data_IF_441378805286
#
_entry.id   IF_441378805286
#
_cell.length_a   1.000
_cell.length_b   1.000
_cell.length_c   1.000
_cell.angle_alpha   90.00
_cell.angle_beta   90.00
_cell.angle_gamma   90.00
#
_symmetry.space_group_name_H-M   'P 1'
#
loop_
_entity.id
_entity.type
_entity.pdbx_description
1 polymer ?
#
# COMPACT_ATOMS: atom_id res chain seq x y z
N UNK A 1 -14.30 4.70 -6.96
CA UNK A 1 -14.14 4.80 -5.43
C UNK A 1 -15.13 4.55 -4.33
N UNK A 2 -15.22 3.06 -4.06
CA UNK A 2 -15.84 2.13 -2.94
C UNK A 2 -15.58 1.17 -1.82
N UNK A 3 -15.97 1.04 -1.61
CA UNK A 3 -15.77 0.17 -0.03
C UNK A 3 -14.84 1.10 0.98
N UNK A 4 -15.11 1.56 2.05
CA UNK A 4 -14.95 1.99 2.80
C UNK A 4 -14.84 1.52 4.38
N UNK A 5 -14.82 0.72 4.04
CA UNK A 5 -14.85 -0.87 5.74
C UNK A 5 -13.45 -0.71 6.57
N UNK A 6 -12.52 0.30 6.26
CA UNK A 6 -11.38 0.82 6.22
C UNK A 6 -10.75 2.16 6.39
N UNK A 7 -11.66 2.92 6.20
CA UNK A 7 -11.56 4.34 6.01
C UNK A 7 -11.24 5.19 7.32
N UNK A 8 -10.26 5.66 7.23
CA UNK A 8 -10.35 6.53 9.23
C UNK A 8 -10.71 8.11 8.51
N UNK A 9 -11.40 9.15 9.50
CA UNK A 9 -11.14 10.13 9.22
C UNK A 9 -9.88 11.13 9.61
N UNK A 10 -9.11 12.16 9.10
CA UNK A 10 -8.36 12.75 9.25
C UNK A 10 -8.24 13.68 10.47
N UNK A 11 -7.44 13.32 11.18
CA UNK A 11 -7.39 14.16 12.55
C UNK A 11 -8.14 13.53 14.09
N UNK A 12 -8.25 12.17 13.46
CA UNK A 12 -8.29 11.63 14.95
C UNK A 12 -7.49 10.27 15.15
N UNK A 13 -6.39 10.40 15.84
CA UNK A 13 -5.80 9.68 16.57
C UNK A 13 -6.23 8.19 16.79
N UNK A 14 -7.08 7.62 15.62
CA UNK A 14 -7.45 6.29 16.00
C UNK A 14 -6.46 5.27 15.57
N UNK A 15 -5.60 4.81 16.79
CA UNK A 15 -4.59 3.81 16.50
C UNK A 15 -5.69 2.59 16.33
N UNK A 16 -5.36 1.52 15.49
CA UNK A 16 -5.99 0.57 15.09
C UNK A 16 -5.80 -0.93 15.98
N UNK A 17 -6.32 -0.70 17.16
CA UNK A 17 -6.49 -1.45 18.38
C UNK A 17 -7.64 -1.99 17.87
N UNK A 18 -7.51 -3.54 16.87
CA UNK A 18 -8.32 -3.71 16.65
C UNK A 18 -8.64 -5.08 17.62
N UNK A 19 -10.18 -5.00 17.76
CA UNK A 19 -10.82 -5.51 18.69
C UNK A 19 -11.40 -6.96 17.23
N UNK A 20 -10.60 -7.12 16.29
CA UNK A 20 -11.08 -7.97 15.12
C UNK A 20 -9.83 -8.49 13.97
N UNK A 21 -9.28 -9.52 14.02
CA UNK A 21 -8.91 -10.33 13.10
C UNK A 21 -9.07 -9.79 11.79
N UNK A 22 -9.06 -8.52 11.37
CA UNK A 22 -9.46 -8.92 9.88
C UNK A 22 -8.36 -8.85 8.87
N UNK A 23 -8.08 -9.29 7.65
CA UNK A 23 -7.15 -9.44 6.78
C UNK A 23 -7.10 -8.09 6.08
N UNK A 24 -5.50 -7.40 6.32
CA UNK A 24 -4.86 -6.21 5.75
C UNK A 24 -4.32 -6.40 4.16
N UNK A 25 -4.85 -5.48 3.47
CA UNK A 25 -4.20 -5.50 2.18
C UNK A 25 -2.71 -5.00 2.28
N UNK A 26 -1.71 -5.57 2.95
CA UNK A 26 -0.53 -5.68 3.13
C UNK A 26 0.52 -4.68 1.48
N UNK A 27 -0.09 -5.41 0.69
CA UNK A 27 0.55 -4.85 -0.99
C UNK A 27 0.47 -3.38 -1.13
N UNK A 28 -0.82 -3.04 -0.67
CA UNK A 28 -1.38 -1.30 -0.65
C UNK A 28 -0.68 -0.80 0.08
N UNK A 29 -0.78 -1.29 1.14
CA UNK A 29 -0.74 -0.06 2.77
C UNK A 29 0.89 0.38 2.65
N UNK A 30 1.23 1.76 3.45
CA UNK A 30 2.27 2.48 3.21
C UNK A 30 2.78 1.59 4.10
N UNK A 31 4.07 2.17 4.65
CA UNK A 31 5.09 1.33 5.54
C UNK A 31 5.00 2.02 7.04
N UNK A 32 4.50 3.28 6.77
CA UNK A 32 3.84 3.96 8.34
C UNK A 32 2.73 3.29 8.65
N UNK A 33 1.71 3.05 8.07
CA UNK A 33 0.76 2.74 8.09
C UNK A 33 0.75 1.00 8.59
N UNK A 34 1.36 0.92 8.04
CA UNK A 34 1.81 -0.67 8.59
C UNK A 34 2.60 -0.97 10.02
N UNK A 35 3.45 -0.04 9.77
CA UNK A 35 4.70 -0.41 11.41
C UNK A 35 4.28 0.51 12.11
N UNK A 36 3.54 1.38 12.14
CA UNK A 36 3.28 2.63 13.43
C UNK A 36 1.86 2.48 13.19
N UNK A 37 1.00 2.26 12.42
CA UNK A 37 -0.41 2.50 12.15
C UNK A 37 -0.81 3.78 12.03
N UNK A 38 -0.15 4.24 11.34
CA UNK A 38 0.07 5.95 11.20
C UNK A 38 -0.73 6.14 9.57
N UNK A 39 -1.82 6.22 9.12
CA UNK A 39 -2.74 6.26 8.57
C UNK A 39 -2.71 8.21 8.05
N UNK A 40 -2.20 8.45 6.84
CA UNK A 40 -2.63 9.94 6.59
C UNK A 40 -2.69 10.15 5.18
N UNK A 41 -3.30 11.46 4.79
CA UNK A 41 -3.47 11.63 2.96
C UNK A 41 -1.71 11.69 2.13
N UNK A 42 -0.82 11.35 2.99
CA UNK A 42 0.48 10.77 2.32
C UNK A 42 0.41 8.82 2.28
N UNK A 43 -0.08 8.66 3.48
CA UNK A 43 -0.49 6.94 3.26
C UNK A 43 -1.43 6.57 1.94
N UNK A 44 -2.17 7.53 1.51
CA UNK A 44 -3.17 7.28 0.86
C UNK A 44 -2.47 7.42 -0.57
N UNK A 45 -1.30 8.79 -0.96
CA UNK A 45 -0.86 8.97 -2.21
C UNK A 45 -0.28 7.35 -2.46
N UNK A 46 0.63 7.15 -1.30
CA UNK A 46 1.33 5.35 -1.38
C UNK A 46 -0.06 4.74 -1.81
N UNK A 47 -0.66 4.49 -1.81
CA UNK A 47 -1.85 3.34 -2.33
C UNK A 47 -2.42 3.63 -3.61
N UNK A 48 -2.49 4.49 -3.64
CA UNK A 48 -2.82 5.53 -5.05
C UNK A 48 -1.43 5.25 -6.08
N UNK A 49 -0.22 4.92 -5.82
CA UNK A 49 0.94 4.77 -6.39
C UNK A 49 0.65 3.40 -6.82
N UNK A 50 0.66 2.47 -5.65
CA UNK A 50 0.39 0.77 -6.02
C UNK A 50 -0.68 0.98 -6.92
N UNK A 51 -1.95 1.49 -6.82
CA UNK A 51 -3.36 1.52 -8.12
C UNK A 51 -2.51 2.08 -9.43
N UNK A 52 -1.96 3.22 -9.37
CA UNK A 52 -1.54 3.48 -10.93
C UNK A 52 -0.45 2.46 -11.78
N UNK A 53 0.44 1.91 -10.57
CA UNK A 53 1.02 0.80 -11.81
C UNK A 53 0.26 -0.31 -11.68
N UNK A 54 -0.65 -0.85 -10.63
CA UNK A 54 -1.88 -1.39 -11.54
C UNK A 54 -2.23 -1.76 -12.82
N UNK A 55 -2.83 0.01 -12.98
CA UNK A 55 -2.97 0.30 -14.54
C UNK A 55 -2.63 0.26 -15.41
N UNK A 56 -0.94 0.39 -15.04
CA UNK A 56 -0.04 0.02 -16.51
C UNK A 56 0.14 -1.11 -16.83
N UNK A 57 -0.01 -1.91 -15.74
CA UNK A 57 0.26 -3.07 -15.76
C UNK A 57 -1.00 -4.10 -16.53
N UNK A 58 -2.03 -3.46 -16.34
CA UNK A 58 -3.23 -4.12 -16.97
C UNK A 58 -3.81 -4.71 -15.85
N UNK A 59 -3.99 -4.56 -14.41
CA UNK A 59 -4.59 -5.25 -13.23
C UNK A 59 -3.37 -6.40 -12.86
N UNK A 60 -2.14 -6.41 -13.43
CA UNK A 60 -1.04 -7.14 -12.73
C UNK A 60 -0.99 -6.85 -11.10
N UNK A 61 -0.95 -8.57 -10.23
CA UNK A 61 -0.40 -8.11 -8.91
C UNK A 61 0.59 -7.29 -8.37
N UNK A 62 0.68 -6.23 -7.60
CA UNK A 62 1.87 -5.61 -7.19
C UNK A 62 2.35 -6.75 -6.29
N UNK A 63 4.09 -6.87 -5.94
CA UNK A 63 4.98 -7.16 -6.05
C UNK A 63 4.99 -8.88 -6.54
N UNK A 64 5.24 -8.95 -7.60
CA UNK A 64 4.96 -9.99 -8.64
C UNK A 64 6.61 -11.53 -8.02
N UNK A 65 5.57 -12.32 -6.91
CA UNK A 65 6.64 -13.37 -6.79
C UNK A 65 6.93 -13.51 -5.40
N UNK A 66 6.57 -12.00 -4.41
CA UNK A 66 6.58 -11.86 -3.51
C UNK A 66 5.29 -12.21 -2.36
N UNK A 67 5.54 -12.67 -0.77
CA UNK A 67 4.59 -13.14 -0.32
C UNK A 67 4.51 -12.18 0.83
N UNK A 68 3.50 -11.48 1.26
CA UNK A 68 3.21 -9.93 2.01
C UNK A 68 4.93 -10.09 3.27
N UNK A 69 5.20 -10.77 3.79
CA UNK A 69 6.23 -10.63 4.46
C UNK A 69 7.97 -10.28 4.04
N UNK A 70 7.86 -10.67 2.97
CA UNK A 70 8.89 -10.05 2.21
C UNK A 70 8.73 -9.13 1.29
N UNK A 71 7.66 -8.70 1.01
CA UNK A 71 7.56 -7.41 0.61
C UNK A 71 7.47 -6.54 2.05
N UNK A 72 7.46 -6.54 3.44
CA UNK A 72 7.73 -6.35 4.52
C UNK A 72 8.94 -5.75 4.52
N UNK A 73 9.80 -6.70 4.39
CA UNK A 73 11.61 -6.62 4.50
C UNK A 73 12.07 -5.72 3.63
N UNK A 74 11.82 -5.93 2.40
CA UNK A 74 11.94 -5.19 1.14
C UNK A 74 11.16 -3.67 1.43
N UNK A 75 10.38 -3.55 2.25
CA UNK A 75 10.15 -1.90 2.20
C UNK A 75 10.54 -1.42 3.21
N UNK A 76 11.26 -2.15 4.29
CA UNK A 76 12.41 -2.16 5.44
C UNK A 76 13.35 -1.41 4.61
N UNK A 77 14.63 -2.03 3.88
CA UNK A 77 15.16 -1.85 3.00
C UNK A 77 15.28 -0.67 2.50
N UNK A 78 13.91 -0.03 2.13
CA UNK A 78 13.93 1.12 1.26
C UNK A 78 13.88 0.39 -0.26
N UNK A 79 13.72 -0.78 -0.58
CA UNK A 79 13.08 -1.24 -1.56
C UNK A 79 11.99 -0.43 -1.72
N UNK A 80 11.64 -0.76 -3.66
CA UNK A 80 10.13 -0.38 -4.29
C UNK A 80 9.87 -1.09 -5.26
N UNK A 81 8.57 -0.93 -5.44
CA UNK A 81 8.07 -1.77 -6.67
C UNK A 81 8.74 -1.36 -8.16
N UNK A 82 9.33 -2.42 -8.99
CA UNK A 82 9.80 -2.27 -10.17
C UNK A 82 8.83 -1.58 -11.51
N UNK A 83 9.43 -0.70 -11.92
CA UNK A 83 9.13 0.35 -13.16
C UNK A 83 8.57 -0.94 -14.18
N UNK A 84 6.90 -0.29 -14.27
CA UNK A 84 6.36 -1.73 -15.52
C UNK A 84 7.03 -1.52 -16.35
N UNK A 85 7.23 -2.54 -17.41
CA UNK A 85 7.42 -2.42 -18.88
C UNK A 85 7.12 -1.94 -19.51
N UNK A 86 5.89 -1.48 -19.91
CA UNK A 86 4.38 -0.20 -20.27
C UNK A 86 4.91 1.21 -19.74
N UNK A 87 5.92 1.33 -19.11
CA UNK A 87 5.80 2.89 -18.41
C UNK A 87 6.79 3.31 -19.10
N UNK A 88 5.93 3.91 -20.11
CA UNK A 88 7.00 5.21 -21.11
C UNK A 88 8.48 6.12 -19.98
N UNK A 89 9.36 5.52 -20.33
CA UNK A 89 10.70 6.68 -19.83
C UNK A 89 10.23 7.83 -19.96
N UNK A 90 8.98 9.02 -19.75
CA UNK A 90 9.37 10.25 -19.12
C UNK A 90 9.67 10.76 -17.63
N UNK A 91 10.94 10.94 -17.92
CA UNK A 91 11.87 11.89 -16.34
C UNK A 91 11.26 13.42 -17.16
#
# INVERSE_FOLDING_TARGET
>A
ISDFGLARKVGEDYSYTSRSKRPLPILWMAPEAIFNDRTSNKSDVWSYGILFWEMITLGSRPYPGKSGPQVLEMLKQGERLDNPSHSTSEM
#
